data_IF_363867230560
#
_entry.id   IF_363867230560
#
_cell.length_a   1.000
_cell.length_b   1.000
_cell.length_c   1.000
_cell.angle_alpha   90.00
_cell.angle_beta   90.00
_cell.angle_gamma   90.00
#
_symmetry.space_group_name_H-M   'P 1'
#
loop_
_entity.id
_entity.type
_entity.pdbx_description
1 polymer ?
#
# COMPACT_ATOMS: atom_id res chain seq x y z
N UNK A 1 20.69 -15.79 -18.15
CA UNK A 1 19.90 -16.11 -17.05
C UNK A 1 18.90 -14.64 -17.36
N UNK A 2 17.38 -15.24 -17.59
CA UNK A 2 16.64 -14.47 -17.86
C UNK A 2 16.13 -14.40 -15.77
N UNK A 3 16.62 -13.46 -15.25
CA UNK A 3 15.93 -13.22 -13.90
C UNK A 3 14.49 -12.48 -14.46
N UNK A 4 12.69 -14.04 -13.41
CA UNK A 4 11.76 -13.39 -13.87
C UNK A 4 11.61 -13.05 -12.28
N UNK A 5 11.51 -11.35 -12.45
CA UNK A 5 10.63 -10.98 -11.22
C UNK A 5 9.31 -10.91 -11.41
N UNK A 6 8.86 -11.82 -10.63
CA UNK A 6 7.03 -11.93 -10.28
C UNK A 6 7.00 -10.77 -9.06
N UNK A 7 5.82 -9.90 -9.21
CA UNK A 7 5.59 -8.72 -8.53
C UNK A 7 3.98 -9.41 -8.22
N UNK A 8 3.70 -10.45 -7.21
CA UNK A 8 2.16 -10.40 -7.16
C UNK A 8 1.95 -9.27 -5.94
N UNK A 9 1.00 -8.51 -7.21
CA UNK A 9 -0.38 -7.89 -6.34
C UNK A 9 -1.61 -8.15 -6.03
N UNK A 10 -2.03 -9.09 -4.87
CA UNK A 10 -2.86 -9.70 -4.65
C UNK A 10 -4.03 -8.84 -4.18
N UNK A 11 -5.01 -8.62 -4.80
CA UNK A 11 -6.11 -7.31 -4.30
C UNK A 11 -6.86 -8.03 -3.49
N UNK A 12 -6.78 -8.10 -2.22
CA UNK A 12 -8.35 -9.09 -1.46
C UNK A 12 -9.07 -8.09 -1.27
N UNK A 13 -10.48 -8.13 -1.66
CA UNK A 13 -11.39 -6.87 -1.75
C UNK A 13 -12.33 -7.41 -0.15
N UNK A 14 -12.15 -6.64 0.37
CA UNK A 14 -13.38 -6.36 1.51
C UNK A 14 -12.96 -4.98 1.99
N UNK A 15 -13.57 -3.49 1.30
CA UNK A 15 -14.00 -2.77 2.12
C UNK A 15 -14.93 -2.02 1.84
N UNK A 16 -16.15 -1.85 2.70
CA UNK A 16 -17.38 -1.05 2.99
C UNK A 16 -16.85 0.45 3.31
N UNK A 17 -17.09 1.92 2.41
CA UNK A 17 -16.37 3.27 2.69
C UNK A 17 -16.93 4.07 1.79
N UNK A 18 -18.15 4.25 2.20
CA UNK A 18 -18.57 5.66 1.13
C UNK A 18 -18.67 6.87 2.71
N UNK A 19 -18.29 7.90 1.95
CA UNK A 19 -18.25 8.68 2.80
C UNK A 19 -17.81 10.14 2.42
N UNK A 20 -17.77 11.58 1.68
CA UNK A 20 -17.20 12.31 1.05
C UNK A 20 -17.36 12.99 2.95
N UNK A 21 -15.99 13.79 3.01
CA UNK A 21 -15.17 14.81 3.93
C UNK A 21 -14.95 16.23 3.32
N UNK A 22 -15.45 17.18 3.97
CA UNK A 22 -14.74 18.68 3.42
C UNK A 22 -13.58 19.17 4.41
N UNK A 23 -12.88 19.58 3.57
CA UNK A 23 -11.64 20.30 4.62
C UNK A 23 -11.97 21.35 5.12
N UNK A 24 -11.36 21.84 6.51
CA UNK A 24 -10.90 22.61 7.17
C UNK A 24 -10.06 22.70 7.56
N UNK A 25 -9.33 24.09 7.17
CA UNK A 25 -7.75 24.34 7.76
C UNK A 25 -8.24 25.46 8.93
N UNK A 26 -7.52 24.94 10.21
CA UNK A 26 -6.62 25.69 10.92
C UNK A 26 -5.76 25.84 11.04
N UNK A 27 -4.91 27.18 11.53
CA UNK A 27 -3.51 27.42 11.07
C UNK A 27 -2.55 28.17 12.90
N UNK A 28 -1.76 27.12 13.00
CA UNK A 28 -0.94 28.09 14.09
C UNK A 28 0.41 27.84 13.88
N UNK A 29 1.39 28.47 14.28
CA UNK A 29 2.95 29.30 14.34
C UNK A 29 3.56 28.52 13.98
N UNK A 30 4.65 28.94 13.40
CA UNK A 30 6.01 28.98 12.74
C UNK A 30 7.04 28.82 13.77
N UNK A 31 8.00 28.47 13.56
CA UNK A 31 9.47 28.46 14.07
C UNK A 31 10.17 27.05 14.36
N UNK A 32 11.23 26.91 12.69
CA UNK A 32 12.82 27.08 13.28
C UNK A 32 12.64 26.46 11.62
N UNK A 33 13.96 26.53 11.11
CA UNK A 33 14.16 25.93 9.70
C UNK A 33 15.72 25.55 10.07
N UNK A 34 15.50 24.02 9.54
CA UNK A 34 16.56 23.12 8.82
C UNK A 34 15.15 22.69 7.82
N UNK A 35 14.01 23.01 7.97
CA UNK A 35 12.76 21.94 7.32
C UNK A 35 12.87 22.16 5.96
N UNK A 36 13.26 22.84 5.12
CA UNK A 36 12.86 23.15 3.79
C UNK A 36 12.74 22.42 2.56
N UNK A 37 13.92 21.82 2.40
CA UNK A 37 14.34 20.68 1.40
C UNK A 37 13.72 19.20 1.54
N UNK A 38 13.51 18.76 2.73
CA UNK A 38 12.60 17.52 3.11
C UNK A 38 11.32 17.91 2.73
N UNK A 39 10.32 18.87 3.30
CA UNK A 39 9.34 19.59 2.67
C UNK A 39 9.11 18.89 1.73
N UNK A 40 9.66 20.19 0.95
CA UNK A 40 9.75 20.05 -0.86
C UNK A 40 10.04 18.56 -1.57
N UNK A 41 10.66 17.96 -1.05
CA UNK A 41 10.78 16.37 -1.39
C UNK A 41 9.59 15.51 -1.03
N UNK A 42 9.03 15.44 -0.04
CA UNK A 42 8.17 15.06 0.48
C UNK A 42 6.86 15.48 -0.04
N UNK A 43 6.39 16.90 -0.20
CA UNK A 43 5.28 17.26 -1.47
C UNK A 43 5.68 16.99 -3.00
N UNK A 44 6.70 16.86 -3.27
CA UNK A 44 6.71 15.95 -4.74
C UNK A 44 7.01 14.86 -5.05
N UNK A 45 6.95 13.99 -3.92
CA UNK A 45 6.74 12.49 -3.71
C UNK A 45 5.30 12.08 -3.51
N UNK A 46 4.66 12.78 -3.00
CA UNK A 46 3.44 12.80 -2.60
C UNK A 46 2.38 13.47 -4.25
N UNK A 47 2.71 14.30 -4.94
CA UNK A 47 1.82 14.94 -6.03
C UNK A 47 2.59 13.48 -6.96
N UNK A 48 3.46 13.13 -6.92
CA UNK A 48 3.87 12.03 -7.99
C UNK A 48 3.22 10.88 -7.41
N UNK A 49 3.38 10.02 -6.35
CA UNK A 49 2.33 9.22 -5.70
C UNK A 49 0.51 9.95 -6.31
N UNK A 50 -0.08 10.45 -6.13
CA UNK A 50 -1.18 10.99 -6.20
C UNK A 50 -1.29 10.89 -8.06
N UNK A 51 -0.82 11.43 -8.59
CA UNK A 51 -0.47 10.73 -10.50
C UNK A 51 -0.26 9.51 -10.33
N UNK A 52 0.33 8.65 -10.08
CA UNK A 52 0.88 7.21 -9.86
C UNK A 52 -0.70 6.83 -9.48
N UNK A 53 -1.29 7.16 -8.37
CA UNK A 53 -2.97 6.26 -7.99
C UNK A 53 -3.86 6.56 -9.15
N UNK A 54 -3.74 7.25 -9.95
CA UNK A 54 -4.94 7.59 -10.64
C UNK A 54 -4.31 6.48 -12.13
N UNK A 55 -3.58 6.48 -12.42
CA UNK A 55 -2.85 5.80 -13.80
C UNK A 55 -2.92 3.81 -13.00
N UNK A 56 -2.66 4.03 -11.70
CA UNK A 56 -2.84 2.35 -11.38
C UNK A 56 -4.31 2.41 -11.80
N UNK A 57 -4.92 3.02 -10.52
CA UNK A 57 -6.47 2.82 -10.79
C UNK A 57 -7.15 2.50 -12.36
N UNK A 58 -6.56 3.42 -13.30
CA UNK A 58 -7.74 3.50 -14.21
C UNK A 58 -7.02 2.09 -15.22
N UNK A 59 -5.65 1.71 -14.73
CA UNK A 59 -5.25 0.44 -15.31
C UNK A 59 -5.84 -1.34 -14.66
N UNK A 60 -6.06 -1.24 -13.36
CA UNK A 60 -6.60 -2.08 -12.75
C UNK A 60 -7.86 -2.33 -13.16
N UNK A 61 -9.04 -0.88 -13.55
CA UNK A 61 -10.55 -1.26 -13.58
C UNK A 61 -10.38 -1.08 -15.17
N UNK A 62 -9.33 -1.49 -16.38
CA UNK A 62 -9.31 -1.48 -17.92
C UNK A 62 -9.34 -2.93 -17.57
N UNK A 63 -7.96 -3.85 -16.22
CA UNK A 63 -8.13 -5.02 -17.13
C UNK A 63 -9.09 -6.13 -17.05
N UNK A 64 -9.62 -7.27 -17.76
CA UNK A 64 -10.40 -8.08 -17.92
C UNK A 64 -11.15 -8.53 -17.20
N UNK A 65 -10.07 -8.93 -15.69
CA UNK A 65 -9.87 -9.79 -14.58
C UNK A 65 -10.69 -8.68 -13.34
N UNK A 66 -10.80 -7.49 -13.69
CA UNK A 66 -11.52 -6.66 -12.73
C UNK A 66 -13.15 -6.12 -13.61
N UNK A 67 -13.59 -6.59 -14.55
CA UNK A 67 -14.61 -6.56 -15.12
C UNK A 67 -16.24 -6.72 -13.77
N UNK A 68 -16.49 -5.92 -13.26
CA UNK A 68 -17.47 -6.36 -12.18
C UNK A 68 -16.89 -6.68 -11.02
N UNK A 69 -15.66 -6.69 -10.68
CA UNK A 69 -14.99 -6.69 -9.42
C UNK A 69 -14.73 -5.40 -8.91
N UNK A 70 -14.49 -5.80 -7.47
CA UNK A 70 -14.02 -4.78 -6.50
C UNK A 70 -12.96 -4.21 -6.79
N UNK A 71 -12.41 -2.92 -6.89
CA UNK A 71 -10.92 -2.89 -7.16
C UNK A 71 -10.79 -2.22 -5.39
N UNK A 72 -9.46 -2.71 -4.76
CA UNK A 72 -9.03 -1.91 -3.57
C UNK A 72 -7.86 -2.29 -3.40
N UNK A 73 -6.94 -1.05 -3.03
CA UNK A 73 -5.51 -1.09 -2.85
C UNK A 73 -4.92 0.07 -2.30
N UNK A 74 -3.53 0.76 -2.16
CA UNK A 74 -3.16 1.16 -0.91
C UNK A 74 -1.94 1.75 -2.30
N UNK A 75 -2.00 2.66 -3.11
CA UNK A 75 -0.95 2.94 -4.06
C UNK A 75 0.31 3.87 -2.92
N UNK A 76 0.08 4.46 -2.12
CA UNK A 76 1.11 4.58 -1.03
C UNK A 76 2.22 3.84 -0.77
N UNK A 77 1.59 1.93 -0.22
CA UNK A 77 2.27 0.81 -0.15
C UNK A 77 2.57 0.12 -1.13
N UNK A 78 1.72 0.66 -2.08
CA UNK A 78 2.68 0.02 -3.96
C UNK A 78 3.69 0.49 -4.41
N UNK A 79 3.65 2.30 -4.04
CA UNK A 79 4.89 3.20 -4.46
C UNK A 79 6.05 2.91 -3.66
N UNK A 80 5.62 2.90 -2.50
CA UNK A 80 7.09 2.45 -1.20
C UNK A 80 7.45 1.61 -1.77
N UNK A 81 6.73 0.00 -2.01
CA UNK A 81 7.43 -1.33 -2.31
C UNK A 81 8.18 -1.01 -3.58
N UNK A 82 7.91 -0.58 -4.65
CA UNK A 82 8.42 -0.12 -5.68
C UNK A 82 10.00 0.32 -6.07
N UNK A 83 9.79 2.04 -4.93
CA UNK A 83 10.69 2.79 -4.96
C UNK A 83 12.08 1.71 -3.51
N UNK A 84 11.38 0.92 -2.88
CA UNK A 84 12.36 0.35 -2.27
C UNK A 84 12.90 -0.39 -2.92
N UNK A 85 12.42 -1.13 -4.30
CA UNK A 85 13.20 -2.21 -4.99
C UNK A 85 13.94 -1.29 -6.20
N UNK A 86 13.58 0.36 -6.54
CA UNK A 86 14.64 1.11 -7.00
C UNK A 86 16.03 1.10 -6.67
N UNK A 87 16.42 1.07 -4.99
CA UNK A 87 17.57 1.29 -4.36
C UNK A 87 18.52 -0.19 -4.55
N UNK A 88 17.82 -1.02 -5.63
CA UNK A 88 18.84 -2.02 -5.84
C UNK A 88 19.00 -2.04 -7.27
N UNK A 89 18.33 -1.06 -8.05
CA UNK A 89 18.26 -1.29 -9.53
C UNK A 89 19.39 -0.14 -9.80
N UNK A 90 19.51 -0.45 -11.07
CA UNK A 90 20.74 0.28 -11.87
C UNK A 90 20.03 1.08 -13.55
N UNK A 91 20.67 1.72 -13.96
CA UNK A 91 20.45 2.20 -15.25
C UNK A 91 18.60 1.97 -15.88
N UNK A 92 18.56 1.62 -17.30
CA UNK A 92 17.36 1.65 -17.58
C UNK A 92 16.47 0.56 -16.36
N UNK A 93 16.63 -0.23 -15.57
CA UNK A 93 15.82 -1.00 -14.23
C UNK A 93 15.12 0.33 -13.55
N UNK A 94 16.25 1.08 -12.98
CA UNK A 94 15.75 1.92 -12.02
C UNK A 94 14.89 3.19 -12.69
N UNK A 95 15.49 3.80 -13.84
CA UNK A 95 14.82 4.60 -14.69
C UNK A 95 13.13 4.34 -14.89
N UNK A 96 13.22 3.19 -15.10
CA UNK A 96 11.51 2.46 -15.29
C UNK A 96 11.05 2.79 -14.53
N UNK A 97 11.23 1.94 -13.11
CA UNK A 97 10.65 2.02 -11.41
C UNK A 97 10.58 3.43 -11.43
N UNK A 98 11.56 4.88 -11.20
CA UNK A 98 11.79 5.87 -11.31
C UNK A 98 10.69 6.70 -11.88
N UNK A 99 10.53 6.22 -12.76
CA UNK A 99 9.52 7.65 -13.76
C UNK A 99 8.21 6.63 -13.88
N UNK A 100 7.76 5.40 -13.84
CA UNK A 100 6.45 4.71 -13.57
C UNK A 100 6.11 5.00 -12.29
N UNK A 101 6.58 5.88 -11.54
CA UNK A 101 5.90 6.16 -9.72
C UNK A 101 5.57 7.36 -9.99
N UNK A 102 6.61 7.92 -11.28
CA UNK A 102 6.02 9.46 -11.48
C UNK A 102 7.34 10.83 -11.03
N UNK A 103 8.46 9.77 -10.56
CA UNK A 103 9.57 10.20 -9.62
C UNK A 103 10.24 11.22 -10.65
N UNK A 104 9.96 12.23 -11.52
CA UNK A 104 10.44 12.58 -13.00
C UNK A 104 10.94 14.07 -12.93
N UNK A 105 10.86 14.71 -11.50
CA UNK A 105 11.63 16.12 -11.20
C UNK A 105 13.14 15.87 -11.63
N UNK A 106 13.84 16.58 -11.93
CA UNK A 106 15.13 16.61 -11.28
C UNK A 106 15.96 17.32 -10.60
N UNK A 107 14.62 17.75 -9.59
CA UNK A 107 14.87 17.76 -8.20
C UNK A 107 15.02 16.31 -7.34
N UNK A 108 14.82 15.34 -7.85
CA UNK A 108 14.04 14.20 -6.91
C UNK A 108 15.15 13.22 -6.90
N UNK A 109 16.26 13.25 -6.03
CA UNK A 109 17.06 11.80 -6.02
C UNK A 109 16.58 10.63 -5.16
N UNK A 110 17.15 9.27 -5.49
CA UNK A 110 16.57 8.27 -4.52
C UNK A 110 16.72 8.44 -3.78
N UNK A 111 17.86 9.05 -2.97
CA UNK A 111 17.73 9.68 -1.44
C UNK A 111 16.75 10.55 -0.68
N UNK A 112 16.12 11.26 -1.58
CA UNK A 112 14.95 12.26 -1.45
C UNK A 112 13.79 11.51 -1.57
N UNK A 113 13.55 10.87 -2.28
CA UNK A 113 12.52 9.78 -2.63
C UNK A 113 12.40 8.65 -0.84
N UNK A 114 13.45 8.26 -1.06
CA UNK A 114 13.84 7.16 0.20
C UNK A 114 13.62 8.09 1.63
N UNK A 115 13.84 8.79 1.98
CA UNK A 115 13.71 10.15 2.74
C UNK A 115 12.15 10.40 3.34
N UNK A 116 11.94 10.76 2.49
CA UNK A 116 10.26 10.98 2.01
C UNK A 116 9.39 9.50 2.29
N UNK A 117 9.78 8.43 2.18
CA UNK A 117 9.34 7.79 2.36
C UNK A 117 9.11 6.95 3.92
N UNK A 118 10.52 7.08 4.41
CA UNK A 118 10.93 7.10 5.96
C UNK A 118 10.22 7.84 6.63
N UNK A 119 9.54 9.18 6.18
CA UNK A 119 8.54 10.74 7.11
C UNK A 119 7.52 9.78 7.20
N UNK A 120 6.72 9.46 5.93
CA UNK A 120 5.67 8.81 5.49
C UNK A 120 5.09 7.85 6.59
N UNK A 121 5.93 6.70 6.64
CA UNK A 121 5.79 5.68 6.95
C UNK A 121 6.09 5.65 8.84
N UNK A 122 7.04 6.34 9.21
CA UNK A 122 6.63 7.27 10.28
C UNK A 122 6.09 7.35 11.44
N UNK A 123 4.86 8.82 10.25
CA UNK A 123 3.89 9.80 10.98
C UNK A 123 2.86 8.43 10.89
N UNK A 124 2.58 7.46 9.92
CA UNK A 124 1.51 6.60 9.83
C UNK A 124 1.59 5.15 10.76
N UNK A 125 2.92 4.77 11.42
CA UNK A 125 3.11 4.08 12.36
C UNK A 125 2.91 4.61 13.89
N UNK A 126 1.52 4.96 13.89
CA UNK A 126 0.99 5.30 15.38
C UNK A 126 0.57 4.14 15.99
N UNK A 127 0.90 3.67 17.51
CA UNK A 127 0.42 2.79 17.60
C UNK A 127 -1.30 2.63 18.56
N UNK A 128 -1.52 4.24 18.80
CA UNK A 128 -3.62 4.82 18.72
C UNK A 128 -4.19 3.63 17.43
N UNK A 129 -3.55 3.84 16.27
CA UNK A 129 -4.23 2.74 15.16
C UNK A 129 -3.83 1.68 15.22
N UNK A 130 -5.01 1.33 16.45
CA UNK A 130 -5.11 -0.58 16.45
C UNK A 130 -5.70 -1.51 15.29
N UNK A 131 -5.96 -0.61 14.38
CA UNK A 131 -7.37 -1.09 13.46
C UNK A 131 -6.24 -1.13 12.05
N UNK A 132 -4.77 -0.80 11.79
CA UNK A 132 -4.23 -0.94 10.49
C UNK A 132 -3.02 -1.82 10.90
N UNK A 133 -2.85 -2.39 9.58
CA UNK A 133 -1.78 -3.24 9.82
C UNK A 133 -0.97 -2.95 8.44
N UNK A 134 0.28 -2.85 8.26
CA UNK A 134 0.85 -2.80 6.90
C UNK A 134 2.12 -3.16 6.84
N UNK A 135 2.86 -2.78 5.57
CA UNK A 135 4.14 -3.46 5.83
C UNK A 135 4.80 -3.70 4.67
N UNK A 136 5.97 -3.44 4.19
CA UNK A 136 6.91 -4.21 3.38
C UNK A 136 7.51 -5.82 3.48
N UNK A 137 7.52 -6.62 2.80
CA UNK A 137 8.64 -7.20 3.16
C UNK A 137 9.68 -7.84 1.74
N UNK A 138 10.84 -8.70 2.35
CA UNK A 138 11.30 -8.95 0.58
C UNK A 138 11.99 -10.15 1.25
N UNK A 139 11.40 -11.43 0.42
CA UNK A 139 11.78 -12.62 0.63
C UNK A 139 13.08 -12.98 -0.23
N UNK A 140 13.81 -13.30 -0.48
CA UNK A 140 14.95 -13.73 -1.38
C UNK A 140 15.83 -15.21 -0.97
N UNK A 141 15.57 -15.50 -2.07
CA UNK A 141 16.30 -17.57 -2.35
C UNK A 141 17.91 -17.13 -1.59
N UNK A 142 17.84 -18.64 -0.81
CA UNK A 142 19.40 -18.60 0.00
C UNK A 142 20.19 -18.33 -1.34
N UNK A 143 20.00 -18.80 -2.30
CA UNK A 143 21.39 -19.14 -3.19
C UNK A 143 21.72 -17.65 -4.06
N UNK A 144 20.99 -16.31 -3.40
CA UNK A 144 21.07 -14.93 -4.00
C UNK A 144 21.56 -14.36 -2.41
N UNK A 145 22.30 -13.86 -2.81
CA UNK A 145 23.05 -12.55 -1.94
C UNK A 145 22.78 -11.06 -1.95
N UNK A 146 21.49 -10.12 -1.70
CA UNK A 146 21.37 -9.08 -1.68
C UNK A 146 22.78 -8.28 -1.30
N UNK A 147 23.14 -7.22 -1.52
CA UNK A 147 24.46 -6.11 -1.02
C UNK A 147 23.98 -5.78 0.29
N UNK A 148 24.81 -5.78 1.21
CA UNK A 148 24.16 -5.15 2.39
C UNK A 148 24.08 -3.95 2.41
N UNK A 149 24.64 -2.79 1.71
CA UNK A 149 23.83 -1.63 1.58
C UNK A 149 22.39 -1.32 1.50
N UNK A 150 22.12 -1.77 0.09
CA UNK A 150 20.21 -2.25 -0.36
C UNK A 150 19.83 -2.79 0.88
N UNK A 151 19.88 -4.27 1.71
CA UNK A 151 18.98 -4.13 2.66
C UNK A 151 19.35 -3.37 4.03
N UNK A 152 20.07 -2.56 4.09
CA UNK A 152 19.91 -1.41 5.15
C UNK A 152 19.44 -0.49 4.59
N UNK A 153 18.85 0.15 3.38
CA UNK A 153 18.34 1.23 3.07
C UNK A 153 16.64 0.34 3.12
N UNK A 154 16.32 -0.12 2.53
CA UNK A 154 15.02 -1.17 2.95
C UNK A 154 14.65 -1.15 4.37
N UNK A 155 15.57 -1.39 5.28
CA UNK A 155 15.66 -1.41 6.72
C UNK A 155 15.10 0.11 7.77
N UNK A 156 16.28 1.15 6.91
CA UNK A 156 15.96 2.78 7.52
C UNK A 156 15.12 3.24 7.13
N UNK A 157 14.33 3.16 5.32
CA UNK A 157 13.79 4.02 4.86
C UNK A 157 12.46 3.59 4.84
N UNK A 158 12.35 2.23 4.46
CA UNK A 158 11.28 1.52 4.14
C UNK A 158 10.60 0.21 5.17
N UNK A 159 11.29 0.49 6.29
CA UNK A 159 11.12 -0.39 7.70
C UNK A 159 10.60 -1.81 7.06
N UNK A 160 11.44 -1.90 6.05
CA UNK A 160 11.11 -3.27 5.00
C UNK A 160 11.88 -4.80 6.23
N UNK A 161 11.45 -5.73 6.13
CA UNK A 161 11.93 -6.88 6.94
C UNK A 161 12.55 -7.79 5.79
N UNK A 162 13.11 -8.32 5.67
CA UNK A 162 14.29 -8.79 4.81
C UNK A 162 14.09 -10.68 5.69
N UNK A 163 14.27 -11.63 4.76
CA UNK A 163 14.14 -13.34 5.04
C UNK A 163 14.85 -14.16 3.58
N UNK A 164 15.23 -15.12 4.45
CA UNK A 164 15.95 -15.82 3.22
C UNK A 164 14.75 -16.98 3.25
N UNK A 165 14.83 -17.57 1.56
CA UNK A 165 13.59 -18.73 1.58
C UNK A 165 14.52 -19.97 0.71
N UNK A 166 13.68 -21.11 0.53
CA UNK A 166 14.33 -21.53 -0.52
C UNK A 166 13.35 -22.41 -1.54
N UNK A 167 13.45 -21.16 -2.45
CA UNK A 167 12.13 -21.52 -2.91
C UNK A 167 11.97 -22.97 -3.96
N UNK A 168 13.18 -23.78 -4.34
CA UNK A 168 12.99 -24.99 -4.13
C UNK A 168 11.72 -25.97 -3.16
N UNK A 169 11.53 -25.43 -2.70
CA UNK A 169 10.54 -26.03 -1.87
C UNK A 169 9.36 -24.94 -1.59
N UNK A 170 9.23 -24.93 -2.43
CA UNK A 170 7.41 -23.81 -3.38
C UNK A 170 6.68 -23.92 -2.41
N UNK A 171 5.93 -24.83 -1.89
CA UNK A 171 4.80 -24.65 -0.47
C UNK A 171 5.35 -24.63 1.02
N UNK A 172 6.75 -25.11 1.42
CA UNK A 172 6.79 -24.32 2.62
C UNK A 172 7.14 -23.21 2.61
N UNK A 173 7.99 -22.38 1.39
CA UNK A 173 8.22 -21.26 0.97
C UNK A 173 6.57 -20.31 0.87
N UNK A 174 5.62 -20.39 0.24
CA UNK A 174 4.54 -19.75 0.40
C UNK A 174 3.86 -19.90 1.86
N UNK A 175 4.10 -20.43 2.43
CA UNK A 175 3.35 -20.96 3.59
C UNK A 175 4.39 -20.24 4.82
N UNK A 176 5.87 -19.88 4.67
CA UNK A 176 6.17 -19.05 5.16
C UNK A 176 6.25 -17.97 5.36
N UNK A 177 5.63 -17.14 3.85
CA UNK A 177 5.77 -15.90 3.97
C UNK A 177 4.02 -15.46 4.19
N UNK A 178 2.96 -16.71 3.55
CA UNK A 178 1.86 -16.85 4.48
C UNK A 178 1.48 -16.25 6.10
N UNK A 179 2.28 -16.89 6.63
CA UNK A 179 2.49 -16.88 8.13
C UNK A 179 2.95 -15.53 8.18
N UNK A 180 4.01 -15.32 7.87
CA UNK A 180 4.60 -13.69 8.47
C UNK A 180 3.55 -12.69 8.13
N UNK A 181 2.96 -12.81 6.76
CA UNK A 181 1.76 -11.74 7.04
C UNK A 181 0.89 -11.81 7.55
N UNK A 182 0.43 -13.08 7.90
CA UNK A 182 -1.04 -13.74 9.24
C UNK A 182 -0.33 -12.96 10.35
N UNK A 183 0.76 -13.19 10.63
CA UNK A 183 1.33 -12.26 12.13
C UNK A 183 1.52 -11.42 12.08
N UNK A 184 2.04 -10.25 10.92
CA UNK A 184 1.94 -8.87 11.04
C UNK A 184 0.41 -8.25 11.07
N UNK A 185 -0.87 -8.94 10.57
CA UNK A 185 -1.83 -8.80 10.13
C UNK A 185 -2.88 -8.81 11.05
N UNK A 186 -2.37 -9.80 12.31
CA UNK A 186 -3.29 -10.31 12.85
C UNK A 186 -4.30 -11.52 12.98
N UNK A 187 -3.98 -12.03 11.90
CA UNK A 187 -4.81 -13.23 11.18
C UNK A 187 -5.63 -12.87 9.84
N UNK A 188 -5.81 -11.35 9.63
CA UNK A 188 -6.85 -10.89 8.73
C UNK A 188 -6.14 -10.63 7.18
N UNK A 189 -4.88 -11.73 7.06
CA UNK A 189 -4.77 -11.61 5.88
C UNK A 189 -3.25 -13.08 6.15
N UNK A 190 -4.67 -14.01 5.80
CA UNK A 190 -3.98 -15.54 6.03
C UNK A 190 -3.28 -16.14 4.85
N UNK A 191 -3.87 -15.71 3.45
CA UNK A 191 -3.35 -16.23 1.98
C UNK A 191 -3.13 -15.34 1.32
N UNK A 192 -1.79 -14.61 1.18
CA UNK A 192 -1.30 -14.07 0.39
C UNK A 192 -1.03 -14.41 -0.97
N UNK A 193 -0.17 -15.19 -0.73
CA UNK A 193 0.62 -15.91 -1.93
C UNK A 193 0.32 -17.64 -2.05
N UNK A 194 0.27 -18.28 -3.29
CA UNK A 194 -0.16 -19.21 -3.73
C UNK A 194 0.97 -19.52 -4.88
N UNK A 195 0.98 -21.25 -4.89
CA UNK A 195 1.95 -21.67 -6.04
C UNK A 195 3.09 -21.05 -6.69
N UNK A 196 4.06 -20.69 -5.74
CA UNK A 196 5.28 -20.21 -5.85
C UNK A 196 6.32 -21.03 -6.83
N UNK A 197 7.14 -20.12 -7.96
CA UNK A 197 8.00 -20.97 -8.93
C UNK A 197 9.03 -20.66 -8.25
N UNK A 198 9.48 -22.23 -8.26
CA UNK A 198 10.88 -22.46 -7.67
C UNK A 198 11.79 -21.48 -8.23
N UNK A 199 11.44 -21.21 -9.42
CA UNK A 199 12.94 -20.06 -9.85
C UNK A 199 13.17 -18.85 -9.61
N UNK A 200 12.01 -18.70 -8.38
CA UNK A 200 12.30 -17.86 -7.98
C UNK A 200 13.49 -16.94 -7.15
N UNK A 201 13.77 -15.77 -7.51
CA UNK A 201 15.16 -15.20 -6.52
C UNK A 201 14.89 -14.58 -5.41
N UNK A 202 13.72 -13.49 -6.21
CA UNK A 202 13.15 -12.80 -4.68
C UNK A 202 11.74 -12.30 -4.89
N UNK A 203 10.71 -12.36 -3.90
CA UNK A 203 9.76 -11.67 -3.55
C UNK A 203 9.74 -10.36 -2.96
N UNK A 204 9.10 -9.25 -3.50
CA UNK A 204 8.27 -8.05 -2.87
C UNK A 204 7.06 -8.10 -2.43
N UNK A 205 7.11 -7.93 -1.19
CA UNK A 205 5.53 -8.19 -1.27
C UNK A 205 4.91 -6.65 -0.24
N UNK A 206 4.14 -6.26 -0.34
CA UNK A 206 3.32 -5.31 0.13
C UNK A 206 1.92 -5.73 1.09
N UNK A 207 1.72 -5.70 2.16
CA UNK A 207 0.60 -5.85 2.69
C UNK A 207 -0.25 -4.48 3.18
N UNK A 208 -1.56 -4.85 3.22
CA UNK A 208 -2.31 -3.43 3.90
C UNK A 208 -3.76 -3.85 4.73
N UNK A 209 -4.28 -4.08 5.51
CA UNK A 209 -5.45 -3.94 6.75
C UNK A 209 -5.64 -2.89 7.16
N UNK A 210 -6.76 -2.29 6.90
CA UNK A 210 -7.79 -1.17 7.41
C UNK A 210 -8.78 -1.30 7.54
N UNK A 211 -9.43 -0.67 9.49
CA UNK A 211 -10.35 -0.59 10.09
C UNK A 211 -10.61 0.55 10.49
N UNK A 212 -10.96 1.99 9.80
CA UNK A 212 -11.04 2.86 10.06
C UNK A 212 -12.14 3.00 11.61
N UNK A 213 -12.01 3.77 12.26
CA UNK A 213 -12.97 4.48 13.49
C UNK A 213 -13.43 5.53 12.75
N UNK A 214 -14.76 5.83 12.32
CA UNK A 214 -15.53 7.06 11.96
C UNK A 214 -15.07 7.87 13.40
N UNK A 215 -15.33 9.53 13.21
CA UNK A 215 -14.95 10.78 13.74
C UNK A 215 -17.06 10.54 14.56
N UNK A 216 -17.27 10.75 13.64
CA UNK A 216 -18.92 10.56 14.03
C UNK A 216 -19.57 9.65 13.50
N UNK A 217 -19.81 8.33 14.45
CA UNK A 217 -20.15 7.03 14.21
C UNK A 217 -21.73 7.01 13.87
N UNK A 218 -21.97 5.98 12.93
CA UNK A 218 -23.25 5.38 12.41
C UNK A 218 -23.57 4.97 13.66
N UNK A 219 -25.61 4.92 14.02
CA UNK A 219 -25.94 4.26 15.20
C UNK A 219 -26.46 2.98 14.50
N UNK A 220 -25.97 1.77 15.26
CA UNK A 220 -25.91 0.76 14.81
C UNK A 220 -27.63 0.43 14.35
N UNK A 221 -28.18 0.65 15.24
CA UNK A 221 -30.13 0.49 15.12
C UNK A 221 -30.22 1.06 13.99
N UNK A 222 -30.02 2.23 13.08
CA UNK A 222 -29.94 2.20 12.23
C UNK A 222 -29.29 2.02 10.70
N UNK A 223 -28.64 0.66 11.40
CA UNK A 223 -28.36 0.19 9.76
C UNK A 223 -29.44 -1.32 9.48
N UNK A 224 -29.66 -1.64 8.48
CA UNK A 224 -30.59 -2.01 7.70
C UNK A 224 -30.25 -2.57 6.73
N UNK A 225 -31.07 -3.76 6.26
CA UNK A 225 -31.10 -4.43 5.15
C UNK A 225 -31.51 -3.56 4.20
N UNK A 226 -30.78 -3.21 3.08
CA UNK A 226 -31.70 -2.70 1.58
C UNK A 226 -30.77 -3.00 0.22
N UNK A 227 -31.56 -2.57 -0.79
CA UNK A 227 -31.15 -2.81 -1.64
C UNK A 227 -29.83 -1.96 -2.41
N UNK A 228 -29.03 -2.39 -2.98
CA UNK A 228 -27.64 -1.74 -3.78
C UNK A 228 -28.00 -2.29 -4.98
N UNK A 229 -27.61 -1.30 -6.00
CA UNK A 229 -27.50 -1.35 -7.56
C UNK A 229 -27.04 -1.71 -8.22
N UNK A 230 -26.32 -3.01 -8.34
CA UNK A 230 -25.11 -3.39 -8.97
C UNK A 230 -25.09 -2.32 -10.44
N UNK A 231 -26.09 -2.88 -10.91
CA UNK A 231 -26.36 -2.08 -12.36
C UNK A 231 -28.02 -1.91 -12.75
N UNK A 232 -28.21 -1.53 -14.04
CA UNK A 232 -29.78 -1.18 -14.05
C UNK A 232 -30.74 -2.11 -13.36
N UNK A 233 -30.50 -3.26 -13.97
CA UNK A 233 -31.14 -4.49 -13.82
C UNK A 233 -31.07 -5.47 -12.62
N UNK A 234 -29.64 -5.38 -12.08
CA UNK A 234 -29.33 -6.10 -10.99
C UNK A 234 -29.49 -5.02 -9.70
N UNK A 235 -29.97 -6.30 -8.58
CA UNK A 235 -30.05 -5.42 -7.14
C UNK A 235 -29.94 -6.77 -6.15
N UNK A 236 -29.15 -6.22 -5.39
CA UNK A 236 -28.36 -7.04 -4.20
C UNK A 236 -29.07 -6.73 -2.92
N UNK A 237 -28.90 -7.19 -1.73
CA UNK A 237 -29.02 -7.10 -0.34
C UNK A 237 -27.77 -6.93 0.68
N UNK A 238 -27.49 -5.31 0.60
CA UNK A 238 -26.80 -5.01 1.48
C UNK A 238 -27.10 -4.32 2.90
N UNK A 239 -26.50 -4.07 3.51
CA UNK A 239 -26.30 -3.59 5.27
C UNK A 239 -26.02 -2.25 5.23
N UNK A 240 -27.20 -0.84 4.91
CA UNK A 240 -27.41 0.45 4.79
C UNK A 240 -26.98 1.10 5.91
N UNK A 241 -25.99 2.16 6.49
CA UNK A 241 -26.30 3.06 7.56
C UNK A 241 -26.67 4.04 7.17
N UNK A 242 -27.45 4.37 8.42
CA UNK A 242 -27.70 5.39 7.67
C UNK A 242 -27.59 6.44 9.47
N UNK A 243 -27.32 7.71 8.73
CA UNK A 243 -27.32 9.34 10.16
C UNK A 243 -28.47 9.30 10.26
N UNK A 244 -29.25 9.84 11.51
CA UNK A 244 -29.90 10.26 12.01
C UNK A 244 -30.04 12.24 11.91
N UNK A 245 -31.11 11.89 10.59
CA UNK A 245 -31.19 14.04 10.41
C UNK A 245 -31.09 14.62 11.37
N UNK A 246 -30.06 15.19 11.68
CA UNK A 246 -30.11 16.84 12.39
C UNK A 246 -30.62 17.69 11.97
N UNK A 247 -31.83 17.60 11.89
CA UNK A 247 -33.66 18.70 11.88
C UNK A 247 -32.41 19.77 12.53
N UNK A 248 -32.15 20.83 12.18
CA UNK A 248 -31.53 22.33 12.71
C UNK A 248 -32.97 22.58 13.51
N UNK A 249 -32.41 23.26 14.69
CA UNK A 249 -33.25 23.72 16.23
C UNK A 249 -33.53 25.01 15.78
N UNK A 250 -34.83 24.95 15.27
CA UNK A 250 -35.68 26.17 15.04
C UNK A 250 -35.55 27.37 16.12
#
# INVERSE_FOLDING_TARGET
MKMRAAVGLWVLSAVICVGRGHHNSGRENLKAVPDTEVDISVSLVNEANKGFSFRLYRKLAAHADSQGENIFFSPASVSAALAALSVGAQGETHRQLFSGLGFNSILLMQTDVDQAFQTFLQSTNNPSQEHASKGTAVFVDNDFKPKPEFLQTLKQSYFADGFNLDFTKATESADAINKYVAEKTNGKIDKLVKDLDPSTVMYLISYIYFKGKWVTRFDPRLTKKDDFNVDENTKVKSFLSQKKNISPSN
#
